data_IF_701021415104
#
_entry.id   IF_701021415104
#
_cell.length_a   1.000
_cell.length_b   1.000
_cell.length_c   1.000
_cell.angle_alpha   90.00
_cell.angle_beta   90.00
_cell.angle_gamma   90.00
#
_symmetry.space_group_name_H-M   'P 1'
#
loop_
_entity.id
_entity.type
_entity.pdbx_description
1 polymer ?
#
# COMPACT_ATOMS: atom_id res chain seq x y z
N UNK A 1 8.51 6.51 12.43
CA UNK A 1 9.76 6.48 11.58
C UNK A 1 10.61 4.96 11.67
N UNK A 2 11.58 5.02 11.43
CA UNK A 2 12.41 3.52 11.47
C UNK A 2 12.11 1.85 11.23
N UNK A 3 11.80 2.44 9.85
CA UNK A 3 12.59 0.26 9.78
C UNK A 3 12.66 0.22 8.55
N UNK A 4 14.39 0.51 8.12
CA UNK A 4 15.38 0.39 7.24
C UNK A 4 16.72 0.77 7.49
N UNK A 5 16.83 -0.68 8.34
CA UNK A 5 18.64 -0.98 8.56
C UNK A 5 18.97 -2.43 8.82
N UNK A 6 18.82 -3.09 7.46
CA UNK A 6 19.39 -3.83 7.71
C UNK A 6 20.31 -4.17 6.64
N UNK A 7 21.38 -3.65 6.05
CA UNK A 7 22.87 -4.14 6.60
C UNK A 7 23.56 -4.86 5.57
N UNK A 8 24.41 -4.29 4.66
CA UNK A 8 25.48 -4.32 4.15
C UNK A 8 26.33 -5.02 4.75
N UNK A 9 26.55 -6.58 4.48
CA UNK A 9 27.23 -7.72 5.41
C UNK A 9 27.50 -8.76 4.55
N UNK A 10 28.09 -9.10 3.62
CA UNK A 10 28.83 -10.22 2.95
C UNK A 10 29.59 -10.18 1.59
N UNK A 11 31.03 -8.92 1.74
CA UNK A 11 32.11 -9.06 0.56
C UNK A 11 33.36 -8.93 1.46
N UNK A 12 33.21 -9.84 2.71
CA UNK A 12 34.57 -10.09 3.66
C UNK A 12 34.80 -11.07 4.09
N UNK A 13 34.64 -12.14 3.00
CA UNK A 13 34.86 -13.48 2.93
C UNK A 13 36.24 -13.70 1.47
N UNK A 14 37.47 -13.88 1.87
CA UNK A 14 38.47 -14.74 0.91
C UNK A 14 39.33 -13.65 0.15
N UNK A 15 40.27 -13.04 1.49
CA UNK A 15 41.69 -12.37 0.90
C UNK A 15 42.32 -13.04 1.89
N UNK A 16 42.64 -14.33 1.75
CA UNK A 16 43.59 -14.99 2.97
C UNK A 16 45.12 -15.38 1.51
N UNK A 17 45.74 -14.01 1.95
CA UNK A 17 47.12 -14.22 1.24
C UNK A 17 47.86 -15.48 1.88
N UNK A 18 48.24 -16.48 0.89
CA UNK A 18 48.88 -17.87 1.68
C UNK A 18 50.55 -17.29 1.41
N UNK A 19 51.29 -17.28 2.42
CA UNK A 19 53.00 -17.11 2.79
C UNK A 19 53.42 -18.08 2.31
N UNK A 20 54.23 -17.69 1.27
CA UNK A 20 55.58 -18.42 0.60
C UNK A 20 56.42 -19.39 1.53
N UNK A 21 55.59 -20.63 1.71
CA UNK A 21 56.41 -21.82 2.22
C UNK A 21 57.76 -21.89 1.33
N UNK A 22 59.52 -21.80 2.83
CA UNK A 22 60.55 -22.14 2.22
C UNK A 22 60.83 -23.36 1.09
N UNK A 23 61.34 -23.83 0.10
CA UNK A 23 61.99 -25.22 0.28
C UNK A 23 62.63 -25.39 0.89
N UNK A 24 62.31 -26.71 1.75
CA UNK A 24 63.30 -27.66 2.02
C UNK A 24 64.21 -28.68 1.24
N UNK A 25 65.22 -28.38 1.05
CA UNK A 25 65.98 -28.95 0.02
C UNK A 25 66.69 -30.51 0.77
N UNK A 26 65.95 -31.17 0.52
CA UNK A 26 66.56 -32.94 0.38
C UNK A 26 67.82 -32.96 -0.47
N UNK A 27 69.38 -33.10 0.29
CA UNK A 27 69.47 -33.45 -0.76
C UNK A 27 70.01 -34.76 -0.16
N UNK A 28 69.72 -35.84 -1.55
CA UNK A 28 70.01 -37.21 -1.47
C UNK A 28 70.29 -38.01 -2.74
N UNK A 29 71.91 -38.37 -3.05
CA UNK A 29 72.28 -38.94 -4.25
C UNK A 29 71.03 -40.61 -4.42
N UNK A 30 71.85 -40.83 -6.08
CA UNK A 30 71.68 -41.99 -6.69
C UNK A 30 70.95 -42.34 -7.69
N UNK A 31 71.55 -43.20 -8.74
CA UNK A 31 71.01 -43.30 -9.93
C UNK A 31 70.03 -44.51 -10.32
N UNK A 32 69.11 -44.09 -10.70
CA UNK A 32 67.62 -45.72 -11.81
C UNK A 32 67.42 -44.92 -13.06
N UNK A 33 67.02 -46.24 -13.62
CA UNK A 33 66.75 -46.12 -14.99
C UNK A 33 65.11 -45.99 -14.90
N UNK A 34 64.36 -45.04 -16.13
CA UNK A 34 63.52 -45.89 -16.65
C UNK A 34 61.79 -46.02 -15.78
N UNK A 35 61.26 -44.97 -16.13
CA UNK A 35 59.73 -44.43 -16.70
C UNK A 35 59.62 -43.40 -16.92
N UNK A 36 59.06 -42.77 -18.17
CA UNK A 36 58.67 -41.22 -18.11
C UNK A 36 57.34 -41.52 -17.77
N UNK A 37 57.08 -41.18 -16.50
CA UNK A 37 55.39 -40.33 -16.43
C UNK A 37 55.12 -39.13 -17.47
N UNK A 38 53.78 -39.56 -18.23
CA UNK A 38 52.87 -38.45 -18.93
C UNK A 38 53.64 -36.86 -18.79
N UNK A 39 54.41 -36.40 -18.60
CA UNK A 39 54.89 -34.97 -18.21
C UNK A 39 53.76 -33.89 -18.93
N UNK A 40 53.38 -33.34 -18.21
CA UNK A 40 52.01 -32.53 -18.75
C UNK A 40 52.53 -31.24 -19.63
N UNK A 41 53.51 -31.53 -20.76
CA UNK A 41 53.25 -30.41 -21.34
C UNK A 41 52.69 -29.44 -20.95
N UNK A 42 52.67 -28.42 -20.78
CA UNK A 42 52.00 -26.96 -20.62
C UNK A 42 52.13 -26.53 -22.58
N UNK A 43 50.87 -26.46 -22.87
CA UNK A 43 50.96 -25.77 -24.51
C UNK A 43 51.98 -24.49 -24.49
N UNK A 44 52.91 -24.95 -25.19
CA UNK A 44 53.89 -24.02 -25.64
C UNK A 44 53.18 -22.52 -25.77
N UNK A 45 54.21 -21.02 -25.79
CA UNK A 45 53.96 -19.68 -25.77
C UNK A 45 53.03 -19.67 -27.66
N UNK A 46 53.74 -20.40 -28.45
CA UNK A 46 53.05 -20.20 -29.98
C UNK A 46 51.62 -20.64 -29.78
N UNK A 47 51.13 -21.70 -28.66
CA UNK A 47 49.51 -21.69 -28.57
C UNK A 47 48.77 -20.36 -28.14
N UNK A 48 49.30 -19.84 -27.43
CA UNK A 48 48.64 -18.63 -26.75
C UNK A 48 48.66 -17.72 -27.74
N UNK A 49 49.91 -17.37 -28.32
CA UNK A 49 49.80 -16.60 -29.43
C UNK A 49 48.78 -16.73 -30.34
N UNK A 50 48.80 -18.18 -31.03
CA UNK A 50 47.49 -18.18 -32.00
C UNK A 50 46.38 -18.09 -31.07
N UNK A 51 45.69 -18.42 -30.17
CA UNK A 51 44.48 -18.17 -29.89
C UNK A 51 44.37 -16.66 -29.64
N UNK A 52 45.30 -15.75 -29.28
CA UNK A 52 45.26 -14.80 -28.94
C UNK A 52 45.29 -13.81 -30.31
N UNK A 53 45.61 -14.48 -31.38
CA UNK A 53 46.18 -13.53 -32.78
C UNK A 53 44.47 -13.67 -33.63
N UNK A 54 43.67 -14.61 -32.78
CA UNK A 54 42.11 -14.47 -33.82
C UNK A 54 41.74 -13.50 -33.55
N UNK A 55 41.27 -13.59 -32.11
CA UNK A 55 40.01 -11.99 -31.47
C UNK A 55 41.28 -10.75 -31.71
N UNK A 56 42.63 -10.68 -32.14
CA UNK A 56 42.86 -9.29 -32.36
C UNK A 56 42.97 -9.13 -33.52
N UNK A 57 42.74 -10.38 -34.87
CA UNK A 57 43.03 -10.22 -36.45
C UNK A 57 41.46 -10.06 -36.42
N UNK A 58 40.32 -10.10 -35.43
CA UNK A 58 39.03 -9.92 -35.61
C UNK A 58 38.60 -8.31 -35.08
N UNK A 59 39.53 -7.76 -34.08
CA UNK A 59 39.16 -6.84 -33.64
C UNK A 59 40.13 -5.55 -34.59
N UNK A 60 41.22 -5.88 -35.46
CA UNK A 60 41.63 -5.05 -36.36
C UNK A 60 40.86 -5.39 -36.98
N UNK A 61 40.34 -6.14 -38.14
CA UNK A 61 39.07 -6.21 -38.87
C UNK A 61 37.85 -5.07 -38.76
N UNK A 62 37.17 -5.55 -37.62
CA UNK A 62 36.20 -4.43 -37.06
C UNK A 62 36.67 -3.49 -37.31
N UNK A 63 38.01 -2.68 -36.56
CA UNK A 63 38.47 -1.34 -36.66
C UNK A 63 38.88 -0.95 -38.05
N UNK A 64 39.04 -1.49 -39.12
CA UNK A 64 39.24 -1.38 -40.20
C UNK A 64 38.16 -1.25 -41.06
N UNK A 65 36.64 -1.49 -41.00
CA UNK A 65 35.93 -1.49 -41.63
C UNK A 65 34.56 -0.52 -40.86
N UNK A 66 35.43 0.03 -39.89
CA UNK A 66 34.28 1.33 -39.23
C UNK A 66 33.92 2.12 -40.25
N UNK A 67 32.93 2.33 -40.62
CA UNK A 67 32.34 3.08 -42.20
C UNK A 67 32.34 4.78 -41.28
N UNK A 68 32.29 5.75 -42.03
CA UNK A 68 32.62 7.01 -41.63
C UNK A 68 30.80 7.58 -41.20
N UNK A 69 29.50 7.14 -41.55
CA UNK A 69 28.43 7.62 -41.21
C UNK A 69 27.75 7.34 -39.92
N UNK A 70 28.27 6.25 -39.53
CA UNK A 70 27.65 5.70 -38.48
C UNK A 70 28.65 6.03 -36.91
N UNK A 71 28.42 6.54 -36.19
CA UNK A 71 29.11 6.34 -34.78
C UNK A 71 29.53 5.20 -34.51
N UNK A 72 31.21 5.52 -33.80
CA UNK A 72 31.78 4.08 -33.92
C UNK A 72 30.81 3.32 -32.26
N UNK A 73 31.03 1.75 -32.35
CA UNK A 73 30.03 1.16 -31.22
C UNK A 73 30.29 1.60 -30.04
N UNK A 74 32.12 1.99 -29.84
CA UNK A 74 32.19 2.22 -28.21
C UNK A 74 31.64 3.71 -28.09
N UNK A 75 31.49 4.68 -29.02
CA UNK A 75 30.81 6.21 -28.62
C UNK A 75 29.33 6.51 -28.46
N UNK A 76 28.47 4.82 -29.14
CA UNK A 76 27.17 4.16 -28.54
C UNK A 76 27.07 3.86 -27.59
N UNK A 77 28.05 3.36 -27.36
CA UNK A 77 28.05 2.98 -25.11
C UNK A 77 28.09 3.70 -24.65
N UNK A 78 29.16 4.88 -24.89
CA UNK A 78 29.11 6.16 -23.88
C UNK A 78 27.95 6.47 -24.43
N UNK A 79 27.71 7.13 -25.14
CA UNK A 79 25.92 7.84 -25.30
C UNK A 79 25.16 7.38 -24.50
N UNK A 80 24.89 6.45 -24.75
CA UNK A 80 23.55 5.41 -24.09
C UNK A 80 23.91 5.64 -22.53
N UNK A 81 25.08 5.94 -21.78
CA UNK A 81 25.23 6.15 -20.58
C UNK A 81 25.26 7.58 -20.28
N UNK A 82 25.61 8.23 -21.19
CA UNK A 82 24.90 9.93 -21.26
C UNK A 82 23.08 9.41 -20.53
N UNK A 83 22.51 9.18 -21.62
CA UNK A 83 21.27 8.92 -21.31
C UNK A 83 20.62 8.82 -20.18
N UNK A 84 21.61 7.27 -19.31
CA UNK A 84 20.79 6.83 -18.45
C UNK A 84 21.39 8.11 -17.16
N UNK A 85 22.43 9.26 -17.27
CA UNK A 85 22.81 10.27 -16.31
C UNK A 85 21.74 11.37 -16.44
N UNK A 86 21.43 11.76 -17.67
CA UNK A 86 20.36 12.68 -18.22
C UNK A 86 19.04 12.21 -17.40
N UNK A 87 18.27 11.18 -17.68
CA UNK A 87 17.08 10.19 -16.97
C UNK A 87 17.16 10.23 -15.34
N UNK A 88 18.59 10.03 -14.47
CA UNK A 88 18.90 10.26 -13.61
C UNK A 88 18.91 11.27 -12.90
N UNK A 89 19.48 12.40 -13.48
CA UNK A 89 19.39 14.15 -13.19
C UNK A 89 17.84 14.57 -13.08
N UNK A 90 16.72 14.00 -13.92
CA UNK A 90 15.61 14.62 -14.17
C UNK A 90 14.95 13.88 -12.50
N UNK A 91 15.02 12.08 -12.75
CA UNK A 91 14.23 11.85 -11.36
C UNK A 91 14.92 12.48 -10.15
N UNK A 92 16.11 12.55 -10.10
CA UNK A 92 16.25 13.27 -8.45
C UNK A 92 15.49 14.72 -8.42
N UNK A 93 15.56 15.33 -9.49
CA UNK A 93 15.08 17.41 -9.45
C UNK A 93 13.52 16.63 -9.59
N UNK A 94 12.79 16.27 -9.94
CA UNK A 94 11.76 15.67 -9.25
C UNK A 94 11.45 15.49 -8.54
N UNK A 95 12.35 14.64 -7.64
CA UNK A 95 12.54 14.26 -5.87
C UNK A 95 12.08 15.70 -5.21
N UNK A 96 13.44 16.39 -5.62
CA UNK A 96 13.77 17.24 -5.17
C UNK A 96 12.69 18.39 -4.98
N UNK A 97 11.90 18.97 -6.59
CA UNK A 97 10.95 19.73 -6.28
C UNK A 97 9.90 19.26 -5.18
N UNK A 98 9.49 17.89 -5.21
CA UNK A 98 8.39 17.58 -4.59
C UNK A 98 8.77 17.17 -3.50
N UNK A 99 9.83 17.21 -3.08
CA UNK A 99 10.65 17.54 -1.11
C UNK A 99 10.54 19.39 -1.21
N UNK A 100 10.95 20.22 -1.69
CA UNK A 100 10.72 21.31 -1.62
C UNK A 100 9.04 22.19 -1.68
N UNK A 101 8.19 21.75 -2.48
CA UNK A 101 6.47 21.74 -2.26
C UNK A 101 5.72 21.45 -1.44
N UNK A 102 5.88 20.24 -0.59
CA UNK A 102 6.03 19.54 0.78
C UNK A 102 6.22 20.46 1.53
N UNK A 103 7.58 20.77 1.97
CA UNK A 103 8.36 21.80 2.93
C UNK A 103 7.26 23.17 2.81
N UNK A 104 7.20 23.43 1.94
CA UNK A 104 6.43 24.76 1.20
C UNK A 104 4.87 25.05 1.66
N UNK A 105 4.60 24.01 1.93
CA UNK A 105 2.83 23.58 2.19
C UNK A 105 3.01 23.13 3.71
N UNK A 106 4.08 22.48 4.13
CA UNK A 106 4.05 22.17 5.73
C UNK A 106 4.02 23.43 6.25
N UNK A 107 5.01 24.77 5.71
CA UNK A 107 5.00 25.58 6.19
C UNK A 107 3.82 26.57 6.01
N UNK A 108 2.99 26.66 5.00
CA UNK A 108 1.84 27.06 5.20
C UNK A 108 0.40 26.57 6.61
N UNK A 109 0.74 25.12 6.22
CA UNK A 109 -0.40 24.78 7.39
C UNK A 109 0.19 24.57 9.12
N UNK A 110 1.53 24.63 8.89
CA UNK A 110 1.79 24.61 10.53
C UNK A 110 1.33 26.03 11.59
N UNK A 111 1.31 27.07 10.56
CA UNK A 111 0.76 28.02 11.45
C UNK A 111 -0.36 28.47 11.04
N UNK A 112 -1.00 27.38 10.26
CA UNK A 112 -2.77 27.77 9.84
C UNK A 112 -3.20 27.49 11.40
N UNK A 113 -4.42 28.40 11.84
CA UNK A 113 -5.14 27.49 12.94
C UNK A 113 -5.83 26.22 12.14
N UNK A 114 -5.88 25.29 13.68
CA UNK A 114 -6.45 23.74 13.50
C UNK A 114 -7.78 24.07 12.73
N UNK A 115 -8.10 22.97 12.08
CA UNK A 115 -9.56 22.96 11.45
C UNK A 115 -10.52 22.42 12.40
N UNK A 116 -11.07 23.14 13.31
CA UNK A 116 -12.35 22.57 14.45
C UNK A 116 -12.84 21.54 13.51
N UNK A 117 -12.79 20.24 14.06
CA UNK A 117 -13.33 19.13 13.32
C UNK A 117 -14.34 18.59 14.42
N UNK A 118 -15.67 18.86 14.97
CA UNK A 118 -16.42 19.09 15.78
C UNK A 118 -16.93 17.12 15.78
N UNK A 119 -16.53 15.75 16.08
CA UNK A 119 -16.90 14.53 16.34
C UNK A 119 -18.12 14.66 16.61
N UNK A 120 -18.86 14.34 15.75
CA UNK A 120 -20.54 14.33 15.97
C UNK A 120 -20.63 12.47 15.77
N UNK A 121 -20.98 11.93 17.28
CA UNK A 121 -22.08 10.73 17.46
C UNK A 121 -22.31 10.18 15.91
N UNK A 122 -23.40 11.18 15.83
CA UNK A 122 -24.19 10.58 14.16
C UNK A 122 -24.41 11.86 13.45
N UNK A 123 -23.18 11.36 12.19
CA UNK A 123 -23.09 12.81 11.20
C UNK A 123 -24.28 12.61 10.44
N UNK A 124 -24.88 11.80 10.69
CA UNK A 124 -26.69 12.16 9.30
C UNK A 124 -27.21 13.11 10.05
N UNK A 125 -27.31 13.10 11.52
CA UNK A 125 -28.16 14.49 11.82
C UNK A 125 -27.57 15.82 10.86
N UNK A 126 -26.39 16.45 10.45
CA UNK A 126 -26.70 17.21 9.58
C UNK A 126 -27.38 16.99 7.93
N UNK A 127 -27.48 15.61 7.64
CA UNK A 127 -28.38 15.36 6.47
C UNK A 127 -29.79 15.71 7.07
N UNK A 128 -30.67 15.40 7.90
CA UNK A 128 -31.84 15.70 8.57
C UNK A 128 -32.32 17.12 8.18
N UNK A 129 -32.87 17.09 7.19
CA UNK A 129 -33.71 18.34 6.81
C UNK A 129 -34.32 19.27 8.34
N UNK A 130 -34.28 20.23 8.65
CA UNK A 130 -34.95 21.21 9.56
C UNK A 130 -36.40 20.96 9.73
N UNK A 131 -36.94 20.28 10.79
CA UNK A 131 -38.60 20.01 11.15
C UNK A 131 -39.17 20.88 11.04
N UNK A 132 -38.73 22.05 10.89
CA UNK A 132 -39.70 23.20 10.49
C UNK A 132 -39.35 23.76 8.87
N UNK A 133 -38.29 23.27 8.03
CA UNK A 133 -38.38 24.00 7.06
C UNK A 133 -38.14 22.57 6.26
N UNK A 134 -39.64 22.45 6.10
CA UNK A 134 -39.50 20.95 4.53
C UNK A 134 -40.47 21.41 3.79
N UNK A 135 -40.31 21.37 2.26
CA UNK A 135 -41.40 21.24 1.08
C UNK A 135 -42.71 21.13 1.44
N UNK A 136 -43.64 21.58 1.16
CA UNK A 136 -44.96 21.59 1.21
C UNK A 136 -45.21 19.94 0.48
N UNK A 137 -45.72 18.90 0.79
CA UNK A 137 -45.99 17.70 0.52
C UNK A 137 -44.49 16.89 0.87
N UNK A 138 -43.82 16.83 1.91
CA UNK A 138 -42.57 16.06 2.22
C UNK A 138 -43.67 14.90 3.25
N UNK A 139 -44.35 15.72 4.23
CA UNK A 139 -45.06 15.00 4.70
C UNK A 139 -46.30 14.45 4.47
N UNK A 140 -46.61 13.35 5.16
CA UNK A 140 -48.35 12.51 4.57
C UNK A 140 -49.35 13.64 5.31
N UNK A 141 -50.37 13.66 4.59
CA UNK A 141 -51.87 14.38 5.51
C UNK A 141 -52.14 13.57 6.07
N UNK A 142 -52.24 14.57 7.57
CA UNK A 142 -53.11 13.59 8.58
C UNK A 142 -54.19 13.71 9.03
N UNK A 143 -54.75 14.71 8.01
CA UNK A 143 -56.23 15.00 8.50
C UNK A 143 -57.51 14.10 8.81
N UNK A 144 -57.08 12.97 7.65
CA UNK A 144 -58.26 11.85 7.81
C UNK A 144 -57.93 10.95 9.12
N UNK A 145 -56.83 10.83 9.64
CA UNK A 145 -56.47 10.49 11.02
C UNK A 145 -57.09 11.11 12.14
N UNK A 146 -56.83 12.44 12.09
CA UNK A 146 -57.58 13.74 13.10
C UNK A 146 -58.79 13.43 13.41
N UNK A 147 -59.56 13.33 11.65
CA UNK A 147 -61.18 13.20 12.13
C UNK A 147 -61.83 12.02 12.44
N UNK A 148 -60.89 11.05 11.74
CA UNK A 148 -61.40 9.68 12.79
C UNK A 148 -61.34 9.57 14.21
N UNK A 149 -60.11 10.04 14.79
CA UNK A 149 -59.92 10.06 16.43
C UNK A 149 -61.09 11.02 16.79
N UNK A 150 -61.08 12.30 16.27
CA UNK A 150 -61.93 13.17 16.79
C UNK A 150 -63.63 12.61 16.85
N UNK A 151 -64.00 11.70 15.86
CA UNK A 151 -65.62 11.30 15.57
C UNK A 151 -64.77 10.42 16.78
N UNK A 152 -63.92 9.27 16.99
CA UNK A 152 -64.26 8.32 18.03
C UNK A 152 -64.34 8.91 19.20
N UNK A 153 -63.20 9.78 19.31
CA UNK A 153 -63.84 11.09 20.66
C UNK A 153 -65.19 11.54 21.40
N UNK A 154 -65.76 12.11 20.53
CA UNK A 154 -66.81 12.62 20.33
C UNK A 154 -67.98 11.43 20.85
N UNK A 155 -68.22 10.37 19.86
CA UNK A 155 -68.93 9.41 20.28
C UNK A 155 -68.70 8.32 21.53
N UNK A 156 -67.40 8.41 22.06
CA UNK A 156 -67.05 7.92 23.64
C UNK A 156 -67.31 8.94 24.33
N UNK A 157 -67.74 10.29 23.96
CA UNK A 157 -67.97 11.71 24.78
C UNK A 157 -69.50 11.72 25.39
N UNK A 158 -70.21 11.04 24.00
CA UNK A 158 -71.42 11.10 24.06
C UNK A 158 -72.15 9.70 24.58
N UNK A 159 -71.13 8.64 24.68
CA UNK A 159 -71.69 7.19 25.52
C UNK A 159 -71.38 7.66 27.33
N UNK A 160 -70.09 8.20 27.43
CA UNK A 160 -69.76 8.32 28.70
C UNK A 160 -71.07 9.51 29.68
N UNK A 161 -71.74 10.35 28.68
CA UNK A 161 -72.53 11.20 29.35
C UNK A 161 -73.81 10.66 29.33
N UNK A 162 -74.37 9.51 28.11
CA UNK A 162 -75.55 8.66 28.73
C UNK A 162 -75.63 8.04 29.23
N UNK A 163 -74.01 7.16 30.19
CA UNK A 163 -74.08 6.74 31.49
C UNK A 163 -74.04 7.16 32.58
N UNK A 164 -73.70 8.71 32.48
CA UNK A 164 -73.62 9.50 33.34
C UNK A 164 -75.13 9.66 33.77
N UNK A 165 -75.98 9.84 33.23
CA UNK A 165 -77.36 10.25 33.20
C UNK A 165 -77.91 9.07 33.70
N UNK A 166 -77.72 7.73 33.19
CA UNK A 166 -78.42 6.80 33.83
C UNK A 166 -77.78 5.70 34.75
N UNK A 167 -76.64 6.63 35.52
CA UNK A 167 -76.17 6.42 36.66
C UNK A 167 -75.10 4.45 36.46
N UNK A 168 -75.14 4.55 35.45
CA UNK A 168 -74.55 3.24 35.20
C UNK A 168 -73.31 3.39 34.16
N UNK A 169 -71.99 4.30 35.06
CA UNK A 169 -70.70 4.36 34.85
C UNK A 169 -70.15 2.95 35.35
N UNK A 170 -69.44 2.56 34.42
CA UNK A 170 -67.99 1.40 35.09
C UNK A 170 -67.38 2.16 35.93
N UNK A 171 -67.18 3.06 36.61
CA UNK A 171 -66.76 3.79 38.04
C UNK A 171 -67.47 3.47 39.16
N UNK A 172 -68.59 3.96 38.78
CA UNK A 172 -69.52 4.26 39.96
C UNK A 172 -70.30 2.63 40.62
N UNK A 173 -70.04 1.63 39.58
CA UNK A 173 -70.39 0.10 39.93
C UNK A 173 -69.87 -0.51 41.14
N UNK A 174 -70.07 -0.69 41.89
CA UNK A 174 -69.38 -1.74 42.58
C UNK A 174 -69.26 -2.83 41.79
N UNK A 175 -67.93 -3.23 42.45
CA UNK A 175 -67.02 -4.42 41.72
C UNK A 175 -67.30 -5.39 42.28
N UNK A 176 -67.92 -6.25 41.05
CA UNK A 176 -68.55 -8.08 41.39
C UNK A 176 -67.08 -8.51 41.32
N UNK A 177 -66.80 -9.29 42.38
CA UNK A 177 -64.95 -9.86 42.18
C UNK A 177 -65.28 -11.27 41.39
N UNK A 178 -64.71 -11.47 40.71
CA UNK A 178 -64.86 -13.32 39.79
C UNK A 178 -65.46 -14.33 40.66
N UNK A 179 -66.52 -14.50 40.03
CA UNK A 179 -67.44 -15.83 40.68
C UNK A 179 -66.90 -16.83 40.82
N UNK A 180 -67.31 -17.74 42.32
CA UNK A 180 -66.34 -18.39 42.87
C UNK A 180 -66.98 -20.27 42.15
N UNK A 181 -68.10 -20.28 41.07
CA UNK A 181 -68.13 -21.57 40.95
C UNK A 181 -68.47 -22.05 39.25
N UNK A 182 -67.60 -22.75 39.44
CA UNK A 182 -67.50 -23.57 37.92
C UNK A 182 -68.63 -23.85 37.17
N UNK A 183 -68.75 -24.38 36.37
CA UNK A 183 -70.17 -24.76 35.67
C UNK A 183 -70.21 -25.90 36.10
N UNK A 184 -71.08 -26.78 36.93
CA UNK A 184 -71.54 -28.10 37.19
C UNK A 184 -71.64 -28.87 35.73
N UNK A 185 -71.21 -30.01 35.70
CA UNK A 185 -71.32 -30.86 34.97
C UNK A 185 -72.92 -31.42 34.23
#
# INVERSE_FOLDING_TARGET
>A
MQSLRRSAVNSARKARTSLSRQPRRYAHDTHGHGHHEPVNESFGKGFFISIAAIPAAYALYKFSRMNTDEKPWFTRLIESYSDLKATWAERNDLHTRAIELAASDRNLFVNSAPNYHAELRFPDMMNVGSPYNVPAGSGVNLGKVIAKYEKEYYEEQAKKLEQLRNGSLPAEQPFEGPAKSPPNP
#
